data_IF_000953596720
#
_entry.id   IF_000953596720
#
_cell.length_a   1.000
_cell.length_b   1.000
_cell.length_c   1.000
_cell.angle_alpha   90.00
_cell.angle_beta   90.00
_cell.angle_gamma   90.00
#
_symmetry.space_group_name_H-M   'P 1'
#
loop_
_entity.id
_entity.type
_entity.pdbx_description
1 polymer ?
#
# COMPACT_ATOMS: atom_id res chain seq x y z
N UNK A 1 -32.67 -14.94 32.81
CA UNK A 1 -31.95 -14.14 32.76
C UNK A 1 -30.66 -14.64 30.97
N UNK A 2 -31.69 -14.32 30.23
CA UNK A 2 -30.92 -14.95 28.59
C UNK A 2 -29.30 -13.89 28.78
N UNK A 3 -28.21 -14.15 28.50
CA UNK A 3 -27.03 -13.33 28.01
C UNK A 3 -27.21 -13.98 26.52
N UNK A 4 -27.26 -12.74 26.06
CA UNK A 4 -27.44 -12.78 24.40
C UNK A 4 -25.86 -12.39 24.34
N UNK A 5 -25.17 -13.40 23.78
CA UNK A 5 -23.91 -13.34 23.50
C UNK A 5 -23.90 -12.20 22.08
N UNK A 6 -23.65 -11.10 22.00
CA UNK A 6 -23.48 -10.47 20.77
C UNK A 6 -22.47 -10.87 19.48
N UNK A 7 -22.39 -11.57 18.60
CA UNK A 7 -21.92 -12.11 17.96
C UNK A 7 -21.17 -11.47 16.79
N UNK A 8 -20.28 -10.61 17.76
CA UNK A 8 -19.18 -9.83 17.35
C UNK A 8 -18.05 -10.82 15.55
N UNK A 9 -19.35 -10.76 14.82
CA UNK A 9 -17.89 -11.16 13.24
C UNK A 9 -16.52 -10.60 13.58
N UNK A 10 -15.96 -11.90 14.38
CA UNK A 10 -14.43 -11.42 14.32
C UNK A 10 -13.95 -11.31 12.50
N UNK A 11 -14.09 -10.13 12.28
CA UNK A 11 -13.32 -9.88 10.62
C UNK A 11 -12.03 -10.78 10.46
N UNK A 12 -12.51 -11.40 9.89
CA UNK A 12 -11.34 -12.09 8.96
C UNK A 12 -10.24 -11.04 8.45
N UNK A 13 -8.70 -11.53 8.37
CA UNK A 13 -7.73 -11.12 7.98
C UNK A 13 -7.16 -11.29 6.40
N UNK A 14 -7.07 -10.84 5.61
CA UNK A 14 -6.89 -10.68 4.17
C UNK A 14 -5.45 -11.57 3.97
N UNK A 15 -5.63 -12.99 3.50
CA UNK A 15 -4.22 -13.53 3.31
C UNK A 15 -3.43 -12.91 2.28
N UNK A 16 -2.09 -12.89 2.45
CA UNK A 16 -1.45 -12.93 0.94
C UNK A 16 -1.31 -14.40 0.42
N UNK A 17 -1.86 -14.67 -0.31
CA UNK A 17 -2.33 -15.82 -1.43
C UNK A 17 -0.96 -16.01 -1.70
N UNK A 18 -0.06 -15.36 -2.48
CA UNK A 18 1.30 -15.79 -3.16
C UNK A 18 2.19 -15.91 -2.18
N UNK A 19 2.27 -15.49 -0.80
CA UNK A 19 3.16 -15.71 0.02
C UNK A 19 3.24 -17.02 0.92
N UNK A 20 1.81 -17.39 0.63
CA UNK A 20 1.26 -18.54 1.60
C UNK A 20 1.71 -19.81 0.35
N UNK A 21 1.13 -19.76 -0.39
CA UNK A 21 1.60 -20.63 -1.75
C UNK A 21 2.83 -20.64 -2.07
N UNK A 22 3.84 -19.60 -1.85
CA UNK A 22 5.34 -19.40 -2.16
C UNK A 22 5.69 -20.12 -0.70
N UNK A 23 5.29 -19.92 0.42
CA UNK A 23 5.86 -20.86 1.66
C UNK A 23 5.47 -22.40 1.42
N UNK A 24 4.30 -22.39 1.22
CA UNK A 24 4.19 -24.32 1.00
C UNK A 24 4.54 -24.51 -0.29
N UNK A 25 4.81 -23.86 -1.13
CA UNK A 25 5.94 -24.90 -2.24
C UNK A 25 7.06 -25.08 -1.72
N UNK A 26 8.14 -24.18 -1.02
CA UNK A 26 9.64 -24.40 -0.64
C UNK A 26 9.50 -24.97 0.40
N UNK A 27 8.36 -25.58 1.16
CA UNK A 27 8.32 -26.61 1.83
C UNK A 27 7.96 -28.04 1.39
N UNK A 28 7.85 -27.72 -0.05
CA UNK A 28 7.52 -29.07 -0.53
C UNK A 28 6.19 -29.55 -0.23
N UNK A 29 5.34 -29.18 -0.34
CA UNK A 29 4.17 -29.59 0.64
C UNK A 29 2.81 -29.52 -0.48
N UNK A 30 2.09 -30.40 -0.48
CA UNK A 30 0.98 -29.78 -1.55
C UNK A 30 -0.57 -28.83 -0.70
N UNK A 31 -1.23 -28.68 -1.33
CA UNK A 31 -2.56 -27.82 -0.36
C UNK A 31 -2.82 -28.67 0.78
N UNK A 32 -3.58 -30.01 0.31
CA UNK A 32 -3.64 -30.83 1.33
C UNK A 32 -2.85 -31.22 2.26
N UNK A 33 -1.55 -31.40 2.28
CA UNK A 33 -0.48 -31.69 3.20
C UNK A 33 -0.36 -30.96 4.32
N UNK A 34 -0.45 -29.23 3.38
CA UNK A 34 -0.11 -28.31 4.54
C UNK A 34 -2.24 -28.24 5.73
N UNK A 35 -2.89 -28.94 4.57
CA UNK A 35 -3.99 -28.21 5.64
C UNK A 35 -4.27 -29.59 6.34
N UNK A 36 -3.36 -30.40 6.47
CA UNK A 36 -3.51 -31.51 6.98
C UNK A 36 -2.44 -30.97 8.34
N UNK A 37 -1.34 -30.63 8.38
CA UNK A 37 -0.37 -30.22 9.44
C UNK A 37 -0.86 -29.25 10.20
N UNK A 38 -1.51 -27.81 9.65
CA UNK A 38 -2.15 -27.07 10.00
C UNK A 38 -3.85 -27.50 10.70
N UNK A 39 -4.37 -28.99 10.91
CA UNK A 39 -5.45 -29.64 11.37
C UNK A 39 -6.83 -28.19 10.69
N UNK A 40 -6.67 -28.02 9.21
CA UNK A 40 -7.79 -27.38 8.50
C UNK A 40 -8.58 -28.06 7.54
N UNK A 41 -9.55 -28.16 6.50
CA UNK A 41 -9.56 -28.74 5.17
C UNK A 41 -8.54 -28.25 4.00
N UNK A 42 -7.92 -28.99 3.22
CA UNK A 42 -7.93 -28.08 1.91
C UNK A 42 -8.65 -26.78 1.17
N UNK A 43 -9.83 -26.73 1.23
CA UNK A 43 -11.04 -25.92 0.81
C UNK A 43 -10.51 -24.50 1.65
N UNK A 44 -9.91 -24.33 2.94
CA UNK A 44 -9.57 -23.46 3.40
C UNK A 44 -7.91 -23.00 3.22
N UNK A 45 -7.28 -23.76 3.13
CA UNK A 45 -6.17 -23.45 2.37
C UNK A 45 -5.88 -23.01 1.21
N UNK A 46 -6.62 -23.70 0.09
CA UNK A 46 -7.34 -23.33 -1.00
C UNK A 46 -8.11 -21.65 -1.37
N UNK A 47 -8.61 -21.17 0.10
CA UNK A 47 -9.03 -20.20 0.02
C UNK A 47 -8.23 -19.10 0.56
N UNK A 48 -7.44 -19.14 1.08
CA UNK A 48 -6.06 -18.66 1.86
C UNK A 48 -4.93 -18.13 0.39
N UNK A 49 -4.62 -18.93 -0.07
CA UNK A 49 -4.11 -19.12 -1.25
C UNK A 49 -4.85 -18.53 -2.34
N UNK A 50 -6.06 -18.16 -2.32
CA UNK A 50 -6.68 -17.15 -3.58
C UNK A 50 -6.51 -16.12 -2.65
N UNK A 51 -6.33 -15.22 -1.34
CA UNK A 51 -6.24 -14.38 -1.38
C UNK A 51 -7.49 -13.96 -0.08
N UNK A 52 -8.20 -14.85 0.26
CA UNK A 52 -9.45 -14.93 0.80
C UNK A 52 -8.98 -14.84 2.15
N UNK A 53 -10.03 -13.77 3.24
CA UNK A 53 -9.99 -13.77 4.51
C UNK A 53 -10.08 -15.02 5.64
N UNK A 54 -9.02 -15.13 6.33
CA UNK A 54 -8.64 -15.71 7.65
C UNK A 54 -8.71 -15.49 8.56
N UNK A 55 -9.22 -16.30 9.73
CA UNK A 55 -9.17 -15.45 11.47
C UNK A 55 -8.09 -15.58 11.39
N UNK A 56 -7.22 -14.94 12.64
CA UNK A 56 -5.90 -14.92 12.98
C UNK A 56 -5.49 -16.09 13.78
N UNK A 57 -6.01 -16.45 14.17
CA UNK A 57 -5.59 -18.20 15.04
C UNK A 57 -5.46 -19.29 13.64
N UNK A 58 -6.50 -18.97 12.70
CA UNK A 58 -6.07 -20.05 10.98
C UNK A 58 -4.67 -19.26 10.56
N UNK A 59 -4.24 -18.32 10.67
CA UNK A 59 -3.21 -17.68 9.63
C UNK A 59 -1.87 -17.88 10.83
N UNK A 60 -2.03 -18.04 12.52
CA UNK A 60 -1.43 -18.71 13.18
C UNK A 60 -0.27 -19.77 13.33
N UNK A 61 -1.70 -20.62 13.33
CA UNK A 61 -1.67 -22.28 12.65
C UNK A 61 -1.05 -22.87 11.31
N UNK A 62 -1.67 -21.67 10.40
CA UNK A 62 -0.02 -21.98 9.15
C UNK A 62 1.08 -21.85 8.80
N UNK A 63 1.16 -20.17 9.48
CA UNK A 63 2.68 -20.25 9.76
C UNK A 63 3.59 -21.29 10.96
N UNK A 64 2.63 -21.75 12.32
CA UNK A 64 3.48 -22.92 12.87
C UNK A 64 3.42 -23.81 11.40
N UNK A 65 2.80 -24.48 10.78
CA UNK A 65 2.50 -25.59 10.34
C UNK A 65 3.76 -25.56 8.94
N UNK A 66 3.82 -24.20 8.50
CA UNK A 66 5.17 -23.77 7.16
C UNK A 66 6.50 -23.61 8.29
N UNK A 67 6.63 -23.61 8.69
CA UNK A 67 7.92 -23.46 10.14
C UNK A 67 8.66 -24.65 10.01
N UNK A 68 10.07 -24.25 10.40
CA UNK A 68 10.60 -25.18 9.98
C UNK A 68 11.77 -24.95 10.98
N UNK A 69 13.27 -26.02 10.88
CA UNK A 69 14.36 -25.78 11.86
C UNK A 69 15.17 -24.32 10.79
N UNK A 70 15.16 -24.69 9.83
CA UNK A 70 16.29 -22.67 9.38
C UNK A 70 15.40 -21.83 9.34
N UNK A 71 13.90 -22.00 9.06
CA UNK A 71 13.10 -20.73 8.51
C UNK A 71 11.69 -20.62 9.82
N UNK A 72 11.36 -19.83 11.01
CA UNK A 72 10.46 -19.51 11.34
C UNK A 72 9.48 -19.06 10.37
N UNK A 73 8.42 -19.00 10.53
CA UNK A 73 6.89 -18.20 9.29
C UNK A 73 6.40 -17.64 10.69
N UNK A 74 6.32 -16.57 10.57
CA UNK A 74 5.09 -15.69 11.61
C UNK A 74 3.96 -15.18 10.88
N UNK A 75 2.73 -15.01 11.34
CA UNK A 75 1.57 -14.21 10.73
C UNK A 75 1.77 -13.51 9.92
N UNK A 76 2.64 -12.23 10.21
CA UNK A 76 2.95 -11.27 9.36
C UNK A 76 3.60 -11.74 7.97
N UNK A 77 4.05 -12.90 7.63
CA UNK A 77 4.49 -13.61 6.39
C UNK A 77 3.65 -14.12 5.31
N UNK A 78 2.06 -14.24 6.28
CA UNK A 78 1.05 -14.75 5.64
C UNK A 78 -0.17 -13.38 5.48
N UNK A 79 -0.20 -12.55 6.28
CA UNK A 79 -1.10 -11.39 6.14
C UNK A 79 -0.64 -10.34 5.15
N UNK A 80 -1.29 -9.61 4.30
CA UNK A 80 -1.68 -8.47 4.05
C UNK A 80 -2.06 -7.51 5.14
N UNK A 81 -1.23 -6.41 5.31
CA UNK A 81 -1.61 -5.37 6.25
C UNK A 81 -1.51 -3.93 5.50
N UNK A 82 -2.98 -3.64 5.06
CA UNK A 82 -2.81 -3.02 3.92
C UNK A 82 -2.44 -1.48 4.52
N UNK A 83 -2.61 -1.43 6.05
CA UNK A 83 -1.91 -0.19 6.51
C UNK A 83 -0.45 0.02 6.14
N UNK A 84 0.14 -1.25 7.02
CA UNK A 84 1.69 -1.30 6.30
C UNK A 84 1.78 -1.38 5.08
N UNK A 85 1.57 -1.49 4.30
CA UNK A 85 1.90 -1.22 3.04
C UNK A 85 1.52 0.56 2.69
N UNK A 86 0.91 0.98 2.76
CA UNK A 86 0.52 2.20 2.58
C UNK A 86 1.89 3.17 3.30
N UNK A 87 1.77 2.44 4.59
CA UNK A 87 2.98 3.62 5.40
C UNK A 87 4.12 3.09 4.79
N UNK A 88 4.67 1.98 4.34
CA UNK A 88 5.99 1.97 3.68
C UNK A 88 5.84 2.88 2.32
N UNK A 89 4.90 2.51 1.58
CA UNK A 89 4.68 3.73 0.38
C UNK A 89 4.96 5.18 0.60
N UNK A 90 4.30 5.95 1.62
CA UNK A 90 4.53 6.66 2.36
C UNK A 90 6.13 7.41 2.91
N UNK A 91 6.32 6.63 3.78
CA UNK A 91 8.04 6.46 3.84
C UNK A 91 8.76 6.52 3.14
N UNK A 92 8.86 5.98 2.00
CA UNK A 92 9.48 5.79 0.57
C UNK A 92 9.47 7.04 -0.10
N UNK A 93 8.56 7.38 0.05
CA UNK A 93 8.25 8.51 -0.68
C UNK A 93 8.72 9.95 0.80
N UNK A 94 8.71 10.15 1.61
CA UNK A 94 8.97 10.81 2.78
C UNK A 94 10.50 10.95 2.60
N UNK A 95 11.42 9.62 2.07
CA UNK A 95 12.64 9.75 2.39
C UNK A 95 13.11 9.60 1.15
N UNK A 96 12.75 9.52 0.31
CA UNK A 96 13.63 9.18 -1.58
C UNK A 96 13.20 10.02 -2.19
N UNK A 97 11.49 10.42 -1.74
CA UNK A 97 11.09 11.65 -3.17
C UNK A 97 11.37 10.89 -4.70
N UNK A 98 11.84 11.20 -5.77
CA UNK A 98 11.68 11.15 -6.74
C UNK A 98 12.28 10.05 -6.91
N UNK A 99 13.50 8.90 -6.19
CA UNK A 99 13.65 8.43 -6.68
C UNK A 99 12.90 6.92 -5.33
N UNK A 100 11.88 6.91 -4.86
CA UNK A 100 11.10 6.19 -4.10
C UNK A 100 11.11 4.43 -4.58
N UNK A 101 10.86 4.63 -6.24
CA UNK A 101 10.37 3.68 -6.45
C UNK A 101 11.51 2.38 -6.66
N UNK A 102 12.63 2.86 -6.75
CA UNK A 102 13.81 2.29 -6.63
C UNK A 102 13.70 1.12 -5.25
N UNK A 103 12.66 2.06 -3.87
CA UNK A 103 12.61 1.01 -2.73
C UNK A 103 11.42 0.36 -2.45
N UNK A 104 10.45 0.90 -3.17
CA UNK A 104 9.40 0.24 -2.60
C UNK A 104 8.60 0.29 -4.16
N UNK A 105 8.91 -0.02 -5.08
CA UNK A 105 8.61 -0.30 -6.60
C UNK A 105 7.96 -1.84 -6.33
N UNK A 106 8.44 -2.65 -5.58
CA UNK A 106 7.70 -3.97 -5.55
C UNK A 106 6.36 -3.82 -4.57
N UNK A 107 6.32 -3.09 -4.17
CA UNK A 107 4.70 -2.78 -3.24
C UNK A 107 3.79 -2.75 -4.70
N UNK A 108 3.81 -2.30 -6.00
CA UNK A 108 2.70 -2.28 -7.09
C UNK A 108 2.40 -3.47 -7.63
N UNK A 109 1.33 -3.67 -8.20
CA UNK A 109 0.68 -4.15 -8.84
C UNK A 109 0.98 -4.06 -10.17
N UNK A 110 1.36 -5.33 -10.86
CA UNK A 110 2.03 -5.03 -12.65
C UNK A 110 1.17 -4.53 -13.45
N UNK A 111 -0.50 -4.58 -13.11
CA UNK A 111 -1.59 -3.90 -13.76
C UNK A 111 -2.11 -2.05 -12.66
N UNK A 112 -1.06 -1.54 -11.87
CA UNK A 112 -0.81 -1.01 -10.82
C UNK A 112 -1.94 0.62 -11.78
N UNK A 113 -2.71 0.96 -11.66
CA UNK A 113 -3.10 2.69 -11.74
C UNK A 113 -2.73 3.33 -10.95
N UNK A 114 -2.35 4.77 -11.61
CA UNK A 114 -2.68 5.78 -10.22
C UNK A 114 -3.43 6.89 -11.31
N UNK A 115 -4.10 7.38 -10.06
CA UNK A 115 -5.12 8.56 -10.49
C UNK A 115 -4.73 10.12 -9.44
N UNK A 116 -4.16 11.34 -10.77
CA UNK A 116 -4.12 12.58 -9.53
C UNK A 116 -4.82 13.22 -9.99
N UNK A 117 -5.23 13.86 -8.76
CA UNK A 117 -6.84 14.79 -9.08
C UNK A 117 -6.36 16.27 -9.61
N UNK A 118 -6.77 16.88 -10.09
CA UNK A 118 -6.67 18.27 -10.68
C UNK A 118 -7.43 18.56 -11.87
N UNK A 119 -7.56 19.85 -12.56
CA UNK A 119 -8.10 20.19 -13.77
C UNK A 119 -6.97 19.29 -14.88
N UNK A 120 -7.66 19.60 -16.49
CA UNK A 120 -6.79 18.38 -17.68
C UNK A 120 -5.99 19.60 -18.26
N UNK A 121 -5.51 21.22 -17.50
CA UNK A 121 -4.72 21.48 -17.99
C UNK A 121 -3.40 21.40 -16.96
N UNK A 122 -3.75 20.84 -15.71
CA UNK A 122 -2.44 20.38 -15.17
C UNK A 122 -1.64 19.58 -15.71
N UNK A 123 0.18 19.77 -15.35
CA UNK A 123 1.17 18.46 -16.18
C UNK A 123 1.23 17.33 -15.54
N UNK A 124 0.49 17.24 -13.94
CA UNK A 124 0.14 16.38 -13.18
C UNK A 124 -1.18 15.84 -13.19
N UNK A 125 -1.93 15.97 -13.40
CA UNK A 125 -3.02 15.13 -13.21
C UNK A 125 -3.36 14.95 -14.41
N UNK A 126 -4.46 13.62 -14.18
CA UNK A 126 -4.82 12.58 -14.52
C UNK A 126 -4.51 10.96 -14.32
N UNK A 127 -4.78 10.12 -15.17
CA UNK A 127 -4.44 9.08 -15.15
C UNK A 127 -3.08 8.35 -15.49
N UNK A 128 -2.09 7.39 -14.58
CA UNK A 128 -1.16 7.14 -14.96
C UNK A 128 -1.04 5.58 -14.70
N UNK A 129 -0.45 4.85 -15.82
CA UNK A 129 -0.25 3.30 -15.51
C UNK A 129 1.03 2.67 -15.23
N UNK A 130 0.94 1.87 -14.26
CA UNK A 130 2.14 1.10 -13.97
C UNK A 130 3.10 2.01 -13.08
N UNK A 131 4.62 1.36 -12.99
CA UNK A 131 5.60 1.63 -12.23
C UNK A 131 6.53 2.56 -13.19
N UNK A 132 6.25 2.37 -14.57
CA UNK A 132 6.71 3.70 -15.35
C UNK A 132 6.05 4.55 -15.63
N UNK A 133 4.28 5.06 -15.63
CA UNK A 133 3.70 5.61 -15.58
C UNK A 133 3.49 6.61 -14.30
N UNK A 134 4.44 6.11 -13.15
CA UNK A 134 4.19 6.70 -11.55
C UNK A 134 5.70 7.66 -11.87
N UNK A 135 7.10 6.77 -12.01
CA UNK A 135 8.23 7.29 -12.37
C UNK A 135 7.99 8.72 -13.44
N UNK A 136 6.98 8.66 -14.46
CA UNK A 136 7.11 9.76 -15.43
C UNK A 136 6.43 10.90 -14.25
N UNK A 137 5.43 10.43 -13.32
CA UNK A 137 4.53 11.13 -12.49
C UNK A 137 5.44 12.22 -11.42
N UNK A 138 6.26 11.58 -10.83
CA UNK A 138 7.23 11.63 -9.74
C UNK A 138 8.39 12.50 -10.40
N UNK A 139 8.67 12.57 -11.88
CA UNK A 139 9.51 13.27 -12.44
C UNK A 139 9.24 14.63 -13.14
N UNK A 140 8.03 14.74 -12.87
CA UNK A 140 6.97 15.91 -14.00
C UNK A 140 6.93 16.56 -12.29
N UNK A 141 6.43 16.19 -11.10
CA UNK A 141 5.97 16.58 -9.87
C UNK A 141 7.21 17.13 -9.41
N UNK A 142 8.54 16.69 -9.25
CA UNK A 142 9.69 17.12 -8.67
C UNK A 142 10.24 18.36 -9.81
N UNK A 143 9.80 18.56 -11.10
CA UNK A 143 10.57 19.49 -12.03
C UNK A 143 9.76 20.45 -11.91
N UNK A 144 8.91 20.64 -10.81
CA UNK A 144 7.66 21.71 -10.30
C UNK A 144 8.42 22.36 -9.02
N UNK A 145 8.20 21.20 -8.27
CA UNK A 145 8.56 21.98 -6.74
C UNK A 145 9.77 20.99 -6.14
N UNK A 146 10.25 20.92 -5.10
CA UNK A 146 11.03 20.89 -4.09
C UNK A 146 10.39 20.52 -2.72
N UNK A 147 11.01 19.12 -2.23
CA UNK A 147 10.61 19.05 -0.92
C UNK A 147 11.97 19.75 0.63
N UNK A 148 11.72 20.23 1.43
CA UNK A 148 12.48 20.49 2.24
C UNK A 148 13.23 19.35 2.91
N UNK A 149 14.95 18.94 2.74
CA UNK A 149 15.04 18.03 3.36
C UNK A 149 14.79 18.08 5.20
N UNK A 150 14.63 16.57 5.51
CA UNK A 150 14.31 16.68 7.09
C UNK A 150 12.80 16.81 7.68
N UNK A 151 11.77 17.04 6.46
CA UNK A 151 10.98 17.05 7.47
C UNK A 151 10.13 15.37 7.17
N UNK A 152 9.67 14.79 8.62
CA UNK A 152 9.17 13.51 8.30
C UNK A 152 7.16 13.66 8.52
N UNK A 153 7.15 13.32 7.39
CA UNK A 153 5.37 13.05 7.09
C UNK A 153 5.21 12.31 8.24
N UNK A 154 4.03 13.41 8.91
CA UNK A 154 2.92 12.65 10.04
C UNK A 154 1.88 12.28 9.50
N UNK A 155 1.55 11.21 8.72
CA UNK A 155 0.25 10.46 8.08
C UNK A 155 -0.20 10.07 9.37
N UNK A 156 -1.75 10.12 9.47
CA UNK A 156 -2.64 9.29 9.80
C UNK A 156 -3.54 8.21 8.99
N UNK A 157 -3.67 6.96 9.32
CA UNK A 157 -4.10 6.24 8.52
C UNK A 157 -5.53 5.75 8.64
N UNK A 158 -6.33 5.45 8.12
CA UNK A 158 -7.73 5.29 8.27
C UNK A 158 -8.31 3.46 7.00
N UNK A 159 -8.11 2.74 7.74
CA UNK A 159 -8.21 1.07 6.92
C UNK A 159 -9.24 0.73 6.92
N UNK A 160 -10.18 -0.09 5.66
CA UNK A 160 -11.20 -1.00 5.82
C UNK A 160 -10.94 -1.68 4.65
N UNK A 161 -11.47 -3.04 4.80
CA UNK A 161 -10.80 -3.72 3.59
C UNK A 161 -9.81 -3.70 3.17
N UNK A 162 -9.73 -4.13 1.81
CA UNK A 162 -8.77 -3.85 0.91
C UNK A 162 -8.40 -2.48 0.73
N UNK A 163 -9.04 -1.05 1.27
CA UNK A 163 -8.84 0.47 1.19
C UNK A 163 -8.09 0.88 2.28
N UNK A 164 -6.96 1.97 2.30
CA UNK A 164 -6.39 3.02 3.27
C UNK A 164 -6.25 4.17 2.55
N UNK A 165 -6.89 4.94 3.53
CA UNK A 165 -6.58 6.15 3.45
C UNK A 165 -5.33 6.62 4.40
N UNK A 166 -4.40 7.23 3.55
CA UNK A 166 -3.32 7.70 4.14
C UNK A 166 -3.46 9.52 4.00
N UNK A 167 -3.67 10.08 5.10
CA UNK A 167 -3.51 11.88 5.01
C UNK A 167 -2.40 12.53 5.95
N UNK A 168 -2.01 13.39 5.13
CA UNK A 168 -0.94 14.21 5.92
C UNK A 168 -0.97 15.64 5.32
N UNK A 169 -0.22 16.52 5.80
CA UNK A 169 0.49 17.41 5.30
C UNK A 169 1.74 17.12 4.78
N UNK A 170 1.86 17.76 3.55
CA UNK A 170 3.07 18.03 2.34
C UNK A 170 3.94 19.45 2.44
N UNK A 171 4.98 19.86 2.58
CA UNK A 171 5.78 20.53 2.07
C UNK A 171 6.60 20.96 1.28
N UNK A 172 5.90 21.50 0.23
CA UNK A 172 6.63 22.07 -1.00
C UNK A 172 7.39 23.25 -1.04
N UNK A 173 8.16 23.41 -1.95
CA UNK A 173 8.73 24.46 -1.63
C UNK A 173 8.75 24.98 -3.43
N UNK A 174 8.19 25.86 -3.99
CA UNK A 174 8.51 26.30 -5.41
C UNK A 174 9.50 26.79 -5.87
N UNK A 175 10.10 27.26 -7.19
CA UNK A 175 10.81 27.83 -8.31
C UNK A 175 11.40 29.27 -7.29
N UNK A 176 10.48 29.72 -7.25
CA UNK A 176 10.79 31.16 -6.33
C UNK A 176 11.09 30.83 -4.69
N UNK A 177 11.35 29.60 -4.43
CA UNK A 177 11.57 29.52 -2.98
C UNK A 177 10.70 29.87 -2.11
N UNK A 178 9.15 29.77 -2.17
CA UNK A 178 7.88 29.79 -1.34
C UNK A 178 7.93 28.81 -1.13
N UNK A 179 7.65 29.00 0.55
CA UNK A 179 6.86 27.44 0.73
C UNK A 179 4.83 27.43 0.53
N UNK A 180 4.91 26.40 0.33
CA UNK A 180 3.63 25.92 0.28
C UNK A 180 3.42 24.37 1.52
N UNK A 181 2.23 24.84 2.46
CA UNK A 181 1.65 23.67 2.53
C UNK A 181 0.35 23.17 2.62
N UNK A 182 0.20 22.28 1.92
CA UNK A 182 -1.30 20.94 1.89
C UNK A 182 -1.50 19.94 2.51
N UNK A 183 -2.78 19.53 2.79
CA UNK A 183 -3.39 18.37 2.85
C UNK A 183 -3.24 17.79 1.37
N UNK A 184 -2.71 16.28 1.31
CA UNK A 184 -2.90 15.48 1.02
C UNK A 184 -3.38 13.93 1.48
N UNK A 185 -4.40 13.47 0.39
CA UNK A 185 -4.93 12.27 1.05
C UNK A 185 -4.36 11.40 -0.38
N UNK A 186 -3.77 10.04 0.31
CA UNK A 186 -3.45 9.49 -0.79
C UNK A 186 -5.03 8.15 0.08
N UNK A 187 -5.05 7.67 -1.15
CA UNK A 187 -6.35 6.39 -1.06
C UNK A 187 -5.71 5.14 -1.74
N UNK A 188 -5.29 4.27 -1.21
CA UNK A 188 -4.85 2.97 -1.42
C UNK A 188 -5.56 2.02 -1.97
N UNK A 189 -6.12 1.24 -2.75
CA UNK A 189 -6.40 0.04 -2.85
C UNK A 189 -5.48 -0.71 -2.85
N UNK A 190 -5.29 -1.81 -1.86
CA UNK A 190 -4.66 -2.99 -1.63
C UNK A 190 -4.98 -4.36 -1.83
N UNK A 191 -4.81 -5.31 -2.87
CA UNK A 191 -5.20 -6.35 -3.20
C UNK A 191 -4.13 -7.22 -2.77
N UNK A 192 -4.04 -8.39 -2.43
CA UNK A 192 -3.30 -9.66 -2.73
C UNK A 192 -1.42 -9.39 -2.01
N UNK A 193 -1.75 -8.12 -0.96
CA UNK A 193 -0.43 -7.63 -0.56
C UNK A 193 0.55 -6.50 -1.35
N UNK A 194 0.10 -6.20 -3.20
CA UNK A 194 0.29 -5.17 -3.55
C UNK A 194 -1.11 -4.00 -3.80
N UNK A 195 -0.26 -2.89 -3.89
CA UNK A 195 -1.32 -1.68 -4.27
C UNK A 195 -1.39 -1.92 -5.91
N UNK A 196 -2.80 -1.65 -6.25
CA UNK A 196 -3.59 -1.74 -7.24
C UNK A 196 -3.67 -0.74 -8.02
N UNK A 197 -4.37 -0.01 -6.92
CA UNK A 197 -4.53 1.67 -7.30
C UNK A 197 -4.07 2.23 -6.23
N UNK A 198 -3.68 3.85 -7.10
CA UNK A 198 -3.54 4.53 -5.84
C UNK A 198 -4.46 6.36 -6.45
N UNK A 199 -5.11 6.76 -5.63
CA UNK A 199 -5.86 8.14 -5.94
C UNK A 199 -4.55 8.87 -5.16
N UNK A 200 -4.74 10.04 -5.70
CA UNK A 200 -3.76 11.12 -4.62
C UNK A 200 -5.12 12.67 -5.03
N UNK A 201 -5.28 13.02 -4.14
CA UNK A 201 -6.20 14.32 -3.49
C UNK A 201 -5.62 15.20 -2.57
N UNK A 202 -5.46 16.16 -3.66
CA UNK A 202 -4.81 17.33 -2.62
C UNK A 202 -5.79 18.97 -2.95
N UNK A 203 -5.38 20.06 -2.91
CA UNK A 203 -5.71 21.54 -3.25
C UNK A 203 -5.08 21.20 -4.85
N UNK A 204 -5.72 21.15 -5.93
CA UNK A 204 -5.62 21.22 -7.09
C UNK A 204 -5.35 22.67 -7.44
N UNK A 205 -5.76 24.08 -7.06
CA UNK A 205 -6.02 25.31 -7.08
C UNK A 205 -4.33 25.82 -6.82
N UNK A 206 -4.12 25.02 -5.66
CA UNK A 206 -2.16 25.26 -5.44
C UNK A 206 -1.28 24.66 -6.88
N UNK A 207 -1.61 23.51 -7.01
CA UNK A 207 -1.06 22.98 -7.92
C UNK A 207 -1.24 24.01 -9.37
N UNK A 208 -1.80 24.51 -9.97
CA UNK A 208 -1.52 25.31 -11.02
C UNK A 208 -0.95 26.39 -10.22
N UNK A 209 -0.70 27.25 -9.10
CA UNK A 209 -0.41 28.27 -8.94
C UNK A 209 1.39 27.95 -8.62
N UNK A 210 1.47 26.46 -8.51
CA UNK A 210 3.46 25.85 -8.34
C UNK A 210 3.77 25.85 -9.69
N UNK A 211 2.99 25.06 -10.66
CA UNK A 211 3.17 24.88 -11.89
C UNK A 211 3.47 25.82 -12.91
N UNK A 212 2.47 27.42 -12.61
CA UNK A 212 2.89 28.77 -12.87
C UNK A 212 4.18 29.78 -12.51
N UNK A 213 4.40 29.15 -11.20
CA UNK A 213 5.77 29.67 -10.96
C UNK A 213 6.97 28.95 -11.36
N UNK A 214 6.31 27.73 -11.85
CA UNK A 214 7.89 27.19 -12.47
C UNK A 214 7.83 27.56 -13.85
N UNK A 215 7.02 28.10 -14.52
CA UNK A 215 6.77 28.05 -15.67
C UNK A 215 7.95 29.32 -15.87
N UNK A 216 7.67 29.92 -14.59
CA UNK A 216 8.41 31.49 -15.00
C UNK A 216 9.12 31.97 -13.95
N UNK A 217 10.65 31.44 -13.65
CA UNK A 217 11.59 31.64 -12.56
C UNK A 217 12.01 32.55 -12.42
N UNK A 218 12.06 33.31 -11.09
CA UNK A 218 12.58 34.93 -11.53
C UNK A 218 13.68 35.08 -11.01
#
# INVERSE_FOLDING_TARGET
MNKQRANERVKGLSVCGDSLRSLRVMRGLTQAELAKHAGYSERLVRKGEAGGALSLNTIEDLAEALSCKQRRVVPSDLCSFPEAIARKFVDCYDEHHQLMLDYCGDLLAEDFEFHCAGESASLIAGDWHGMEGLQTWLDKFFAIVDRPQRKILRASYMTAEDCVIARYHDTLVAADQSQYVMWVNLHFTIRHGLITRLENQFDTSLALKLEAAAAHPS
#
